data_IF_920973488605
#
_entry.id   IF_920973488605
#
_cell.length_a   1.000
_cell.length_b   1.000
_cell.length_c   1.000
_cell.angle_alpha   90.00
_cell.angle_beta   90.00
_cell.angle_gamma   90.00
#
_symmetry.space_group_name_H-M   'P 1'
#
loop_
_entity.id
_entity.type
_entity.pdbx_description
1 polymer ?
#
# COMPACT_ATOMS: atom_id res chain seq x y z
N UNK A 1 3.24 -26.45 11.59
CA UNK A 1 3.39 -24.81 12.04
C UNK A 1 4.45 -24.25 11.60
N UNK A 2 4.97 -23.84 10.57
CA UNK A 2 5.91 -23.80 10.14
C UNK A 2 4.86 -22.53 8.59
N UNK A 3 5.68 -21.37 8.72
CA UNK A 3 5.96 -20.67 7.78
C UNK A 3 5.87 -19.24 8.19
N UNK A 4 6.41 -18.92 9.28
CA UNK A 4 6.64 -17.15 9.74
C UNK A 4 7.81 -16.51 9.50
N UNK A 5 7.69 -16.72 8.86
CA UNK A 5 9.93 -16.16 8.42
C UNK A 5 9.67 -15.97 6.77
N UNK A 6 10.29 -14.71 6.58
CA UNK A 6 10.31 -13.86 5.48
C UNK A 6 9.38 -13.28 4.77
N UNK A 7 8.91 -11.94 5.52
CA UNK A 7 8.37 -10.93 4.96
C UNK A 7 9.57 -10.04 5.72
N UNK A 8 10.56 -10.38 5.70
CA UNK A 8 12.17 -8.95 5.15
C UNK A 8 12.27 -9.07 3.94
N UNK A 9 11.35 -7.97 3.53
CA UNK A 9 11.40 -7.41 2.11
C UNK A 9 12.87 -6.81 2.36
N UNK A 10 13.68 -7.54 1.59
CA UNK A 10 15.11 -6.93 1.11
C UNK A 10 14.59 -5.53 0.66
N UNK A 11 14.28 -4.27 1.85
CA UNK A 11 14.48 -2.97 1.47
C UNK A 11 16.01 -3.06 1.80
N UNK A 12 16.24 -2.96 -0.05
CA UNK A 12 17.94 -2.54 0.02
C UNK A 12 17.65 -0.88 -0.12
N UNK A 13 17.66 -0.45 1.10
CA UNK A 13 17.54 1.17 1.68
C UNK A 13 19.18 1.51 1.22
N UNK A 14 18.95 1.54 0.27
CA UNK A 14 19.94 2.85 -0.92
C UNK A 14 19.25 4.09 0.52
N UNK A 15 20.14 4.51 1.39
CA UNK A 15 20.43 5.66 2.31
C UNK A 15 19.89 6.82 1.43
N UNK A 16 18.95 7.15 1.31
CA UNK A 16 18.46 8.67 0.86
C UNK A 16 18.99 9.56 1.58
N UNK A 17 20.41 9.69 1.30
CA UNK A 17 21.70 10.77 1.82
C UNK A 17 21.34 11.70 1.38
N UNK A 18 19.98 12.44 1.73
CA UNK A 18 19.47 14.16 1.47
C UNK A 18 20.75 15.08 2.36
N UNK A 19 20.89 16.03 1.66
CA UNK A 19 21.85 17.04 2.63
C UNK A 19 20.79 17.49 3.51
N UNK A 20 21.15 18.51 4.80
CA UNK A 20 20.24 18.88 5.65
C UNK A 20 19.65 19.55 4.93
N UNK A 21 18.45 19.81 4.77
CA UNK A 21 17.35 20.35 3.95
C UNK A 21 16.36 20.82 2.57
N UNK A 22 17.94 19.07 2.20
CA UNK A 22 16.80 18.88 0.90
C UNK A 22 15.45 18.47 1.08
N UNK A 23 14.73 18.59 -0.08
CA UNK A 23 13.66 18.24 0.20
C UNK A 23 13.46 16.84 -0.85
N UNK A 24 12.85 15.51 -0.19
CA UNK A 24 12.19 14.88 -1.02
C UNK A 24 11.34 15.19 -2.23
N UNK A 25 11.61 14.55 -3.51
CA UNK A 25 10.17 14.76 -4.58
C UNK A 25 9.07 14.15 -4.36
N UNK A 26 8.32 14.45 -5.41
CA UNK A 26 6.82 14.04 -5.49
C UNK A 26 6.74 12.48 -5.34
N UNK A 27 7.74 12.28 -6.61
CA UNK A 27 7.76 10.18 -7.05
C UNK A 27 8.42 9.74 -5.29
N UNK A 28 10.03 10.77 -4.86
CA UNK A 28 10.16 9.86 -3.61
C UNK A 28 9.18 9.84 -2.50
N UNK A 29 8.31 10.87 -2.21
CA UNK A 29 7.07 11.11 -1.17
C UNK A 29 6.36 9.83 -1.71
N UNK A 30 5.91 9.59 -2.89
CA UNK A 30 4.94 8.52 -3.09
C UNK A 30 5.66 7.00 -2.99
N UNK A 31 6.97 6.80 -3.06
CA UNK A 31 7.81 5.75 -2.71
C UNK A 31 7.83 5.28 -0.89
N UNK A 32 7.61 6.74 0.00
CA UNK A 32 7.94 6.64 1.01
C UNK A 32 6.35 5.94 1.55
N UNK A 33 5.68 5.96 0.95
CA UNK A 33 3.91 5.61 1.42
C UNK A 33 3.75 4.14 0.58
N UNK A 34 5.17 4.10 0.00
CA UNK A 34 4.75 2.18 -0.62
C UNK A 34 3.69 1.97 -1.48
N UNK A 35 3.97 3.22 -2.47
CA UNK A 35 2.91 3.07 -3.95
C UNK A 35 3.89 2.41 -4.68
N UNK A 36 3.75 1.35 -5.21
CA UNK A 36 4.26 1.03 -6.23
C UNK A 36 3.63 1.30 -7.65
N UNK A 37 4.01 1.90 -8.44
CA UNK A 37 3.76 3.08 -10.39
C UNK A 37 4.35 2.64 -11.02
N UNK A 38 3.04 2.92 -12.18
CA UNK A 38 3.81 2.83 -13.67
C UNK A 38 4.50 3.91 -13.79
N UNK A 39 5.31 4.05 -14.09
CA UNK A 39 6.64 5.62 -13.99
C UNK A 39 5.54 6.62 -15.04
N UNK A 40 5.18 5.71 -16.45
CA UNK A 40 4.51 6.36 -17.26
C UNK A 40 3.43 6.66 -17.36
N UNK A 41 2.83 6.38 -16.15
CA UNK A 41 1.26 7.32 -15.47
C UNK A 41 2.01 8.03 -14.91
N UNK A 42 3.08 8.36 -13.77
CA UNK A 42 3.04 9.40 -13.11
C UNK A 42 4.19 10.56 -14.13
N UNK A 43 4.42 10.45 -15.38
CA UNK A 43 5.17 11.33 -16.15
C UNK A 43 3.52 12.40 -16.23
N UNK A 44 2.54 12.28 -15.87
CA UNK A 44 1.51 12.69 -16.72
C UNK A 44 1.08 13.85 -15.49
N UNK A 45 1.87 13.71 -14.36
CA UNK A 45 1.28 14.66 -13.29
C UNK A 45 2.70 15.38 -13.48
N UNK A 46 1.78 16.98 -13.01
CA UNK A 46 3.03 18.04 -12.31
C UNK A 46 3.56 17.70 -11.05
N UNK A 47 4.78 18.17 -10.72
CA UNK A 47 5.73 17.58 -9.49
C UNK A 47 4.60 18.01 -8.03
N UNK A 48 4.13 19.65 -8.10
CA UNK A 48 3.14 19.66 -7.65
C UNK A 48 1.88 18.38 -7.02
N UNK A 49 1.68 18.12 -8.34
CA UNK A 49 0.32 17.19 -8.06
C UNK A 49 0.64 15.79 -7.42
N UNK A 50 2.03 15.67 -7.96
CA UNK A 50 2.56 14.21 -6.88
C UNK A 50 2.62 14.44 -5.69
N UNK A 51 3.49 15.70 -5.65
CA UNK A 51 3.25 15.77 -3.70
C UNK A 51 2.11 15.65 -3.21
N UNK A 52 1.30 16.48 -3.89
CA UNK A 52 -0.08 16.86 -3.58
C UNK A 52 -0.98 14.48 -3.07
N UNK A 53 -0.62 14.82 -3.91
CA UNK A 53 -0.71 12.91 -4.10
C UNK A 53 -0.65 12.01 -3.12
N UNK A 54 1.14 12.59 -2.94
CA UNK A 54 1.86 11.52 -1.57
C UNK A 54 1.19 11.99 -0.23
N UNK A 55 1.15 13.56 -0.05
CA UNK A 55 0.69 14.01 0.80
C UNK A 55 -0.96 13.80 1.78
N UNK A 56 -1.93 13.02 0.22
CA UNK A 56 -3.20 12.80 0.65
C UNK A 56 -3.26 11.28 0.78
N UNK A 57 -2.07 10.72 0.57
CA UNK A 57 -2.29 8.95 0.47
C UNK A 57 -2.03 8.44 2.05
N UNK A 58 -2.66 7.80 1.87
CA UNK A 58 -2.52 6.52 2.62
C UNK A 58 -1.30 5.38 2.73
N UNK A 59 -0.09 5.33 3.24
CA UNK A 59 0.81 4.49 3.87
C UNK A 59 0.18 3.03 3.02
N UNK A 60 0.56 2.16 1.90
CA UNK A 60 -0.54 1.08 1.62
C UNK A 60 0.24 0.16 3.23
N UNK A 61 1.37 0.19 3.53
CA UNK A 61 1.62 -1.32 4.28
C UNK A 61 0.70 -0.84 5.73
N UNK A 62 0.20 0.28 6.35
CA UNK A 62 -0.76 0.67 7.04
C UNK A 62 -2.68 0.05 6.48
N UNK A 63 -2.47 0.14 5.71
CA UNK A 63 -3.53 -0.26 4.86
C UNK A 63 -3.74 -1.42 4.83
N UNK A 64 -2.80 -2.28 4.59
CA UNK A 64 -2.81 -3.48 4.02
C UNK A 64 -2.41 -4.55 5.58
N UNK A 65 -2.03 -4.09 6.63
CA UNK A 65 -2.26 -4.49 7.97
C UNK A 65 -3.55 -4.55 8.41
N UNK A 66 -4.13 -3.63 8.11
CA UNK A 66 -5.54 -3.76 8.72
C UNK A 66 -5.99 -4.48 7.93
N UNK A 67 -6.52 -4.36 6.29
CA UNK A 67 -6.96 -5.16 5.87
C UNK A 67 -7.10 -7.33 6.55
N UNK A 68 -5.51 -7.18 6.76
CA UNK A 68 -4.82 -8.67 7.32
C UNK A 68 -5.49 -8.90 8.24
N UNK A 69 -5.50 -7.92 9.47
CA UNK A 69 -6.29 -7.91 10.92
C UNK A 69 -7.67 -8.30 10.90
N UNK A 70 -8.40 -7.27 9.76
CA UNK A 70 -9.96 -7.68 9.55
C UNK A 70 -10.42 -8.98 9.14
N UNK A 71 -9.48 -9.74 8.10
CA UNK A 71 -9.80 -11.10 7.68
C UNK A 71 -9.56 -12.13 8.93
N UNK A 72 -7.86 -12.11 9.67
CA UNK A 72 -7.99 -12.67 10.67
C UNK A 72 -8.87 -12.97 11.50
N UNK A 73 -9.81 -11.73 12.13
CA UNK A 73 -10.80 -12.07 13.06
C UNK A 73 -12.10 -13.19 12.31
N UNK A 74 -11.93 -13.25 11.27
CA UNK A 74 -12.99 -13.18 10.45
C UNK A 74 -13.27 -14.78 10.16
N UNK A 75 -12.17 -15.29 10.37
CA UNK A 75 -11.68 -16.63 10.47
C UNK A 75 -12.71 -17.69 11.00
N UNK A 76 -13.41 -17.15 12.18
CA UNK A 76 -14.46 -17.88 13.39
C UNK A 76 -15.45 -17.15 13.16
N UNK A 77 -16.41 -17.53 12.14
CA UNK A 77 -17.30 -16.17 11.92
C UNK A 77 -18.64 -17.25 11.41
N UNK A 78 -19.68 -16.75 12.02
CA UNK A 78 -21.13 -17.45 11.50
C UNK A 78 -22.18 -17.35 10.23
N UNK A 79 -22.79 -17.99 9.78
CA UNK A 79 -23.23 -17.66 8.55
C UNK A 79 -23.31 -16.71 7.91
N UNK A 80 -23.86 -15.63 8.40
CA UNK A 80 -24.23 -14.51 8.24
C UNK A 80 -23.07 -13.32 7.41
N UNK A 81 -22.19 -13.48 8.87
CA UNK A 81 -20.73 -12.63 8.47
C UNK A 81 -19.95 -13.77 7.29
N UNK A 82 -20.00 -14.67 6.99
CA UNK A 82 -19.68 -15.48 5.91
C UNK A 82 -20.00 -14.52 4.48
N UNK A 83 -20.87 -14.17 4.22
CA UNK A 83 -21.58 -13.02 3.14
C UNK A 83 -21.09 -11.93 3.05
N UNK A 84 -21.20 -11.24 4.16
CA UNK A 84 -20.20 -9.85 4.70
C UNK A 84 -18.70 -10.10 3.93
N UNK A 85 -17.73 -11.36 4.16
CA UNK A 85 -16.42 -11.96 3.48
C UNK A 85 -16.30 -11.68 2.53
N UNK A 86 -17.51 -12.51 1.59
CA UNK A 86 -17.37 -12.98 0.31
C UNK A 86 -17.56 -11.46 -0.63
N UNK A 87 -18.58 -10.61 -0.12
CA UNK A 87 -18.39 -8.71 -0.45
C UNK A 87 -17.51 -8.23 -0.26
N UNK A 88 -16.66 -7.95 0.61
CA UNK A 88 -15.28 -7.80 1.27
C UNK A 88 -13.96 -8.28 0.24
N UNK A 89 -13.69 -9.86 -0.23
CA UNK A 89 -13.18 -10.76 -0.93
C UNK A 89 -13.28 -9.93 -2.28
N UNK A 90 -14.67 -9.89 -2.78
CA UNK A 90 -14.86 -9.43 -4.25
C UNK A 90 -14.35 -7.89 -4.76
N UNK A 91 -14.98 -7.21 -3.64
CA UNK A 91 -14.00 -5.65 -3.34
C UNK A 91 -12.99 -5.66 -3.74
N UNK A 92 -12.03 -6.69 -3.03
CA UNK A 92 -10.24 -6.64 -2.61
C UNK A 92 -10.23 -7.30 -4.00
N UNK A 93 -10.60 -7.95 -4.36
CA UNK A 93 -10.49 -8.57 -5.90
C UNK A 93 -10.64 -7.56 -7.11
N UNK A 94 -12.18 -6.92 -7.22
CA UNK A 94 -12.04 -5.26 -8.32
C UNK A 94 -10.92 -4.68 -7.74
N UNK A 95 -10.43 -4.41 -6.47
CA UNK A 95 -9.18 -3.77 -6.47
C UNK A 95 -8.27 -4.07 -7.23
N UNK A 96 -7.89 -5.39 -7.39
CA UNK A 96 -6.74 -5.83 -7.37
C UNK A 96 -6.41 -5.97 -9.12
N UNK A 97 -7.85 -6.33 -9.69
CA UNK A 97 -7.82 -6.47 -10.98
C UNK A 97 -8.49 -5.17 -11.68
N UNK A 98 -8.94 -4.09 -11.28
CA UNK A 98 -9.21 -2.62 -12.05
C UNK A 98 -7.84 -2.38 -12.23
N UNK A 99 -7.89 -2.33 -13.78
CA UNK A 99 -6.83 -1.58 -14.50
C UNK A 99 -7.21 -0.33 -14.60
#
# INVERSE_FOLDING_TARGET
>A
MRALTMLHADMDTERLALAPGAQLGGRELLRVQGLDYDADLLDTFSERGLTDLAGNAFASTCILTSVIAVRSTMEFETPSEAEEHIAIDDLLNEIATAE
#
